data_IF_777796305203
#
_entry.id   IF_777796305203
#
_cell.length_a   1.000
_cell.length_b   1.000
_cell.length_c   1.000
_cell.angle_alpha   90.00
_cell.angle_beta   90.00
_cell.angle_gamma   90.00
#
_symmetry.space_group_name_H-M   'P 1'
#
loop_
_entity.id
_entity.type
_entity.pdbx_description
1 polymer ?
#
# COMPACT_ATOMS: atom_id res chain seq x y z
N UNK A 1 4.81 9.63 14.45
CA UNK A 1 3.88 9.11 13.23
C UNK A 1 4.72 9.43 11.79
N UNK A 2 5.16 8.76 11.72
CA UNK A 2 5.48 8.91 9.92
C UNK A 2 4.59 8.62 8.91
N UNK A 3 3.81 9.60 8.79
CA UNK A 3 2.70 10.03 7.52
C UNK A 3 3.49 8.84 6.06
N UNK A 4 3.13 8.41 5.33
CA UNK A 4 3.92 7.71 4.31
C UNK A 4 2.25 8.16 3.59
N UNK A 5 2.98 8.03 2.17
CA UNK A 5 2.55 8.48 0.93
C UNK A 5 2.27 7.14 -0.02
N UNK A 6 1.59 7.33 -1.20
CA UNK A 6 0.86 6.78 -2.25
C UNK A 6 2.59 6.73 -2.54
N UNK A 7 3.25 5.63 -3.11
CA UNK A 7 4.43 5.25 -4.11
C UNK A 7 5.75 5.41 -3.22
N UNK A 8 5.51 5.57 -1.99
CA UNK A 8 6.72 5.44 -0.94
C UNK A 8 7.41 4.53 -0.63
N UNK A 9 8.42 3.91 -1.21
CA UNK A 9 8.81 2.71 -0.96
C UNK A 9 9.36 2.62 1.12
N UNK A 10 9.02 1.16 1.35
CA UNK A 10 9.04 0.64 2.89
C UNK A 10 9.63 -0.69 2.54
N UNK A 11 10.11 -0.77 4.05
CA UNK A 11 10.65 -2.22 4.20
C UNK A 11 9.98 -2.35 5.86
N UNK A 12 9.62 -3.52 5.79
CA UNK A 12 8.81 -4.09 7.24
C UNK A 12 9.71 -5.81 7.15
N UNK A 13 9.94 -5.91 8.40
CA UNK A 13 10.21 -7.80 9.26
C UNK A 13 8.65 -7.99 9.40
N UNK A 14 8.48 -9.44 9.14
CA UNK A 14 7.25 -10.34 9.43
C UNK A 14 7.58 -11.47 9.60
N UNK A 15 7.82 -12.12 10.76
CA UNK A 15 7.88 -13.35 11.09
C UNK A 15 9.51 -13.94 10.29
N UNK A 16 10.32 -13.49 11.36
CA UNK A 16 11.56 -13.06 10.69
C UNK A 16 12.40 -12.86 9.43
N UNK A 17 11.13 -12.94 8.71
CA UNK A 17 11.59 -12.33 7.29
C UNK A 17 11.46 -11.03 6.81
N UNK A 18 12.53 -9.90 5.94
CA UNK A 18 12.55 -9.13 5.51
C UNK A 18 12.13 -9.48 4.48
N UNK A 19 11.16 -7.86 4.16
CA UNK A 19 10.04 -7.95 3.09
C UNK A 19 10.58 -6.36 2.72
N UNK A 20 10.03 -5.96 1.55
CA UNK A 20 10.29 -4.20 0.91
C UNK A 20 8.85 -4.31 -0.63
N UNK A 21 8.73 -3.05 -0.57
CA UNK A 21 7.35 -2.87 -1.09
C UNK A 21 7.40 -1.65 -1.15
N UNK A 22 6.38 -1.17 -2.03
CA UNK A 22 5.73 0.34 -2.47
C UNK A 22 4.21 0.42 -1.58
N UNK A 23 3.86 1.52 -0.97
CA UNK A 23 2.96 1.87 -0.71
C UNK A 23 1.82 2.41 -1.70
N UNK A 24 0.89 1.19 -1.92
CA UNK A 24 -0.06 1.56 -2.78
C UNK A 24 -1.59 1.56 -2.37
N UNK A 25 -1.99 2.16 -1.18
CA UNK A 25 -2.89 2.64 -0.87
C UNK A 25 -2.60 2.89 0.91
N UNK A 26 -3.94 3.90 1.29
CA UNK A 26 -4.05 4.28 2.38
C UNK A 26 -5.18 3.62 3.25
N UNK A 27 -5.25 3.33 3.78
CA UNK A 27 -6.24 2.56 4.58
C UNK A 27 -6.61 3.27 6.09
N UNK A 28 -7.78 4.61 5.90
CA UNK A 28 -8.04 5.54 7.02
C UNK A 28 -8.42 4.83 8.40
N UNK A 29 -8.56 5.18 9.64
CA UNK A 29 -8.73 4.66 10.86
C UNK A 29 -10.49 3.95 10.76
N UNK A 30 -10.62 3.00 11.40
CA UNK A 30 -11.94 2.68 11.68
C UNK A 30 -12.28 1.54 9.97
N UNK A 31 -11.39 1.83 9.07
CA UNK A 31 -11.78 1.12 7.85
C UNK A 31 -11.02 0.37 7.87
N UNK A 32 -11.50 -0.85 7.05
CA UNK A 32 -10.52 -1.90 6.22
C UNK A 32 -10.18 -1.82 5.05
N UNK A 33 -9.36 -2.83 4.62
CA UNK A 33 -8.89 -3.17 3.13
C UNK A 33 -9.96 -3.37 2.32
N UNK A 34 -11.01 -3.70 2.54
CA UNK A 34 -11.65 -4.27 1.49
C UNK A 34 -12.74 -3.47 1.13
N UNK A 35 -13.60 -2.49 2.58
CA UNK A 35 -13.86 -1.64 2.60
C UNK A 35 -13.48 -0.26 1.69
N UNK A 36 -12.09 -0.21 1.47
CA UNK A 36 -11.20 0.87 0.53
C UNK A 36 -11.44 0.43 -1.39
N UNK A 37 -11.55 -1.26 -1.42
CA UNK A 37 -11.68 -1.28 -2.56
C UNK A 37 -11.78 -3.03 -2.51
N UNK A 38 -12.81 -3.58 -3.53
CA UNK A 38 -12.96 -5.12 -3.98
C UNK A 38 -11.76 -5.92 -3.85
N UNK A 39 -10.61 -5.57 -4.64
CA UNK A 39 -9.34 -5.61 -4.95
C UNK A 39 -8.66 -6.53 -3.47
N UNK A 40 -8.69 -5.82 -2.54
CA UNK A 40 -7.96 -5.69 -1.72
C UNK A 40 -9.17 -6.65 -0.36
N UNK A 41 -10.17 -7.49 -1.00
CA UNK A 41 -10.83 -8.72 -0.40
C UNK A 41 -9.91 -9.21 0.02
N UNK A 42 -8.84 -9.51 -0.30
CA UNK A 42 -7.53 -10.77 -0.01
C UNK A 42 -7.19 -10.63 1.24
N UNK A 43 -7.46 -9.29 1.61
CA UNK A 43 -6.00 -8.67 2.86
C UNK A 43 -7.60 -8.83 4.25
N UNK A 44 -8.74 -8.81 3.62
CA UNK A 44 -9.69 -8.73 5.01
C UNK A 44 -10.85 -9.85 5.15
N UNK A 45 -9.20 -10.27 6.51
CA UNK A 45 -10.43 -10.82 7.89
C UNK A 45 -9.85 -10.18 8.82
N UNK A 46 -9.14 -9.23 8.88
CA UNK A 46 -8.57 -8.43 9.98
C UNK A 46 -9.40 -7.08 10.67
N UNK A 47 -9.30 -7.26 11.90
CA UNK A 47 -9.99 -5.61 12.55
C UNK A 47 -9.65 -4.35 12.32
N UNK A 48 -10.54 -3.84 12.01
CA UNK A 48 -10.33 -2.56 11.61
C UNK A 48 -9.39 -1.91 12.47
N UNK A 49 -8.37 -0.68 12.12
CA UNK A 49 -7.56 -0.42 12.82
C UNK A 49 -8.09 1.05 13.32
N UNK A 50 -7.53 1.12 14.48
CA UNK A 50 -8.13 3.02 15.19
C UNK A 50 -6.59 3.68 14.63
N UNK A 51 -6.60 3.35 13.52
CA UNK A 51 -5.41 4.80 13.31
C UNK A 51 -4.92 4.57 11.78
N UNK A 52 -4.54 5.82 11.12
CA UNK A 52 -3.93 5.22 9.69
C UNK A 52 -2.99 3.89 9.41
N UNK A 53 -3.60 3.26 8.37
CA UNK A 53 -2.74 1.83 8.01
C UNK A 53 -2.64 2.33 6.56
N UNK A 54 -1.75 1.52 6.13
CA UNK A 54 -1.21 1.56 4.99
C UNK A 54 -1.09 -0.45 3.69
N UNK A 55 -1.36 -0.03 2.70
CA UNK A 55 -0.86 -1.39 1.96
C UNK A 55 -0.31 -1.18 0.69
N UNK A 56 0.46 -2.26 1.11
CA UNK A 56 2.13 -2.50 0.68
C UNK A 56 1.79 -3.50 -0.38
N UNK A 57 2.23 -3.23 -1.33
CA UNK A 57 2.75 -4.03 -2.77
C UNK A 57 4.13 -4.26 -3.03
N UNK A 58 4.37 -5.85 -2.73
CA UNK A 58 5.86 -6.09 -1.92
C UNK A 58 5.84 -7.85 -1.67
N UNK A 59 6.59 -7.55 -1.53
CA UNK A 59 7.57 -9.90 -0.83
C UNK A 59 8.81 -9.28 -0.12
N UNK A 60 9.73 -10.75 0.05
CA UNK A 60 10.95 -10.89 0.39
C UNK A 60 11.81 -10.73 -0.56
N UNK A 61 12.64 -10.76 -1.27
CA UNK A 61 13.85 -11.25 -2.03
C UNK A 61 13.55 -12.12 -2.50
N UNK A 62 13.65 -12.19 -4.00
CA UNK A 62 13.42 -13.30 -4.72
C UNK A 62 11.80 -14.51 -4.78
N UNK A 63 10.60 -13.37 -3.69
CA UNK A 63 9.34 -13.71 -4.12
C UNK A 63 8.37 -13.27 -5.31
N UNK A 64 7.43 -13.89 -5.89
CA UNK A 64 6.12 -12.78 -6.14
C UNK A 64 5.81 -12.08 -5.31
N UNK A 65 5.99 -10.56 -6.14
CA UNK A 65 5.07 -9.06 -5.03
C UNK A 65 3.55 -10.11 -4.71
N UNK A 66 3.06 -9.66 -3.49
CA UNK A 66 1.73 -9.88 -3.58
C UNK A 66 1.31 -8.38 -2.14
N UNK A 67 0.60 -8.87 -2.36
CA UNK A 67 -0.41 -6.91 -1.52
C UNK A 67 -0.38 -7.71 0.15
N UNK A 68 0.17 -6.53 0.89
CA UNK A 68 0.41 -6.86 2.31
C UNK A 68 -0.26 -5.89 3.03
N UNK A 69 -0.90 -5.99 4.15
CA UNK A 69 -1.60 -4.68 5.35
C UNK A 69 -0.60 -5.28 6.71
N UNK A 70 0.76 -4.33 6.48
CA UNK A 70 1.54 -4.77 7.98
C UNK A 70 0.93 -3.78 8.84
N UNK A 71 1.81 -3.80 10.02
CA UNK A 71 1.39 -3.10 11.44
C UNK A 71 2.01 -1.67 11.11
N UNK A 72 1.50 -0.28 11.35
CA UNK A 72 2.90 0.91 10.49
C UNK A 72 3.56 0.99 11.78
N UNK A 73 3.83 0.70 12.75
CA UNK A 73 4.59 0.47 13.73
C UNK A 73 6.15 -0.71 12.87
N UNK A 74 5.62 -1.52 11.99
CA UNK A 74 6.93 -2.27 11.93
C UNK A 74 7.43 -1.77 10.25
N UNK A 75 6.87 -0.44 9.63
CA UNK A 75 7.31 0.06 8.68
C UNK A 75 8.21 1.21 8.72
N UNK A 76 9.27 1.30 7.83
CA UNK A 76 10.54 1.80 7.72
C UNK A 76 10.74 2.39 6.49
N UNK A 77 11.13 3.47 6.42
CA UNK A 77 10.70 3.78 4.94
C UNK A 77 12.23 3.69 4.44
N UNK A 78 12.52 3.34 3.28
CA UNK A 78 14.09 3.24 2.65
C UNK A 78 14.22 4.31 1.95
N UNK A 79 15.32 4.67 2.35
CA UNK A 79 15.94 5.91 1.42
C UNK A 79 15.70 5.93 -0.26
N UNK A 80 15.86 4.57 -1.30
CA UNK A 80 15.55 4.45 -2.72
C UNK A 80 14.65 3.26 -2.61
N UNK A 81 13.71 3.03 -3.71
CA UNK A 81 13.47 2.09 -4.49
C UNK A 81 14.23 0.91 -5.04
N UNK A 82 14.62 -0.49 -4.82
CA UNK A 82 14.73 -1.40 -4.90
C UNK A 82 14.58 -1.60 -7.31
N UNK A 83 15.69 -2.03 -7.99
CA UNK A 83 15.58 -1.70 -9.00
C UNK A 83 13.82 -2.76 -9.97
N UNK A 84 13.49 -3.84 -9.40
CA UNK A 84 12.43 -4.64 -9.20
C UNK A 84 11.16 -3.75 -8.74
N UNK A 85 11.61 -2.86 -7.73
CA UNK A 85 10.35 -1.54 -7.50
C UNK A 85 9.94 -0.87 -8.47
N UNK A 86 11.18 0.14 -8.86
CA UNK A 86 11.56 0.64 -10.08
C UNK A 86 10.88 0.29 -11.43
N UNK A 87 11.25 -0.79 -12.08
CA UNK A 87 10.38 -1.54 -13.25
C UNK A 87 9.29 -1.34 -12.94
N UNK A 88 8.02 -1.73 -11.55
CA UNK A 88 7.05 -2.22 -11.22
C UNK A 88 6.14 -1.02 -11.35
N UNK A 89 6.41 0.32 -10.78
CA UNK A 89 6.69 1.55 -11.05
C UNK A 89 6.81 2.01 -12.07
N UNK A 90 7.68 1.68 -13.14
CA UNK A 90 8.12 2.18 -14.81
C UNK A 90 6.59 1.61 -15.53
N UNK A 91 6.11 0.17 -14.92
CA UNK A 91 5.45 -0.67 -15.52
C UNK A 91 3.94 -0.69 -15.17
N UNK A 92 3.74 0.13 -14.49
CA UNK A 92 2.12 0.74 -13.82
C UNK A 92 2.24 2.09 -13.64
N UNK A 93 2.71 3.03 -14.66
CA UNK A 93 2.15 4.54 -14.17
C UNK A 93 0.71 5.03 -14.39
N UNK A 94 -0.33 4.17 -15.11
CA UNK A 94 -1.48 5.06 -14.44
C UNK A 94 -2.53 4.40 -13.09
N UNK A 95 -1.77 3.67 -13.06
CA UNK A 95 -2.13 2.93 -11.32
C UNK A 95 -1.47 4.01 -10.41
N UNK A 96 -0.42 4.10 -10.21
CA UNK A 96 0.42 4.84 -9.26
C UNK A 96 -0.04 6.70 -9.68
N UNK A 97 -0.05 7.05 -11.13
CA UNK A 97 -0.87 8.08 -11.21
C UNK A 97 -2.57 8.49 -10.69
N UNK A 98 -3.04 7.19 -10.81
CA UNK A 98 -4.65 7.01 -10.39
C UNK A 98 -4.95 7.61 -8.68
N UNK A 99 -3.75 6.75 -8.39
CA UNK A 99 -3.56 6.39 -6.42
C UNK A 99 -3.09 7.64 -6.19
N UNK A 100 -2.52 8.35 -6.80
CA UNK A 100 -1.66 9.73 -6.45
C UNK A 100 -2.38 10.97 -6.43
N UNK A 101 -3.61 10.35 -8.01
CA UNK A 101 -4.67 11.80 -8.06
C UNK A 101 -5.72 11.77 -6.98
N UNK A 102 -6.11 10.27 -6.69
CA UNK A 102 -6.78 9.90 -5.38
C UNK A 102 -6.58 10.60 -4.07
N UNK A 103 -6.11 11.02 -3.69
CA UNK A 103 -6.45 12.52 -2.33
C UNK A 103 -8.21 12.44 -2.41
N UNK A 104 -8.22 11.10 -1.72
CA UNK A 104 -9.88 10.93 -1.65
C UNK A 104 -10.47 12.03 -0.86
N UNK A 105 -11.33 13.27 -1.34
CA UNK A 105 -12.24 13.68 -0.97
C UNK A 105 -13.48 12.81 -1.71
N UNK A 106 -14.00 12.45 -1.19
CA UNK A 106 -15.46 12.13 -2.20
C UNK A 106 -16.11 13.46 -3.23
N UNK A 107 -16.74 12.90 -4.27
CA UNK A 107 -17.49 13.94 -4.88
C UNK A 107 -16.63 14.08 -6.51
N UNK A 108 -17.52 13.63 -7.20
CA UNK A 108 -18.54 13.78 -8.32
C UNK A 108 -18.91 12.63 -9.37
N UNK A 109 -19.96 12.28 -9.31
CA UNK A 109 -20.72 11.68 -10.57
C UNK A 109 -20.92 13.27 -11.20
N UNK A 110 -21.04 13.70 -12.23
CA UNK A 110 -22.00 13.54 -13.25
C UNK A 110 -21.52 12.63 -15.15
N UNK A 111 -21.93 11.32 -15.36
CA UNK A 111 -22.87 11.25 -16.18
C UNK A 111 -22.67 11.31 -17.44
N UNK A 112 -22.96 10.43 -17.96
CA UNK A 112 -23.50 9.73 -19.74
C UNK A 112 -24.89 9.68 -19.33
#
# INVERSE_FOLDING_TARGET
MTDFKIGTPVSWKSSCTQKSGVIIAIVPPGKTPYEISPEYRRLGTATPRDHTSYIVSGGAKNRRKTLYWPRTSLLKPQKSLTESERKWCEANPELIRRLMNNNINFVTTPRA
#
